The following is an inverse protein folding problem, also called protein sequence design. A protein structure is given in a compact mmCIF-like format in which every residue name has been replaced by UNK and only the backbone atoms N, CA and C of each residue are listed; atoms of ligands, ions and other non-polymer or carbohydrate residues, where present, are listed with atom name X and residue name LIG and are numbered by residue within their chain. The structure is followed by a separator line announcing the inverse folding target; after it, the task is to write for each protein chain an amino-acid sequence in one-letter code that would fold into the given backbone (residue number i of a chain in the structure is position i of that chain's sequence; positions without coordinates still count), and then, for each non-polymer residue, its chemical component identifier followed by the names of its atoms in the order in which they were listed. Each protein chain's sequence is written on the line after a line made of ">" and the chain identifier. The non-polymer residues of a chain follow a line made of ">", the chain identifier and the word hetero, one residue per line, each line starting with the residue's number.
data_IF_943907521421
#
_entry.id   IF_943907521421
#
_cell.length_a   1.000
_cell.length_b   1.000
_cell.length_c   1.000
_cell.angle_alpha   90.00
_cell.angle_beta   90.00
_cell.angle_gamma   90.00
#
_symmetry.space_group_name_H-M   'P 1'
#
loop_
_entity.id
_entity.type
_entity.pdbx_description
1 polymer ?
#
# COMPACT_ATOMS: atom_id res chain seq x y z
N UNK A 1 -3.57 -8.31 7.37
CA UNK A 1 -3.30 -10.28 7.01
C UNK A 1 -2.13 -10.29 6.12
N UNK A 2 -1.50 -11.02 6.55
CA UNK A 2 -0.17 -11.14 5.69
C UNK A 2 -0.03 -12.09 3.92
N UNK A 3 0.39 -11.90 3.25
CA UNK A 3 0.58 -12.08 1.85
C UNK A 3 1.94 -12.99 1.66
N UNK A 4 2.23 -14.33 1.59
CA UNK A 4 3.64 -15.05 1.31
C UNK A 4 3.79 -15.80 0.28
N UNK A 5 4.22 -15.14 -1.02
CA UNK A 5 4.42 -15.70 -2.72
C UNK A 5 5.74 -16.50 -2.72
N UNK A 6 5.88 -17.32 -2.08
CA UNK A 6 6.90 -18.29 -2.36
C UNK A 6 7.99 -17.92 -1.36
N UNK A 7 9.05 -17.77 -2.40
CA UNK A 7 10.59 -17.34 -1.38
C UNK A 7 10.77 -15.58 -1.19
N UNK A 8 9.80 -15.29 -1.70
CA UNK A 8 9.25 -13.54 -1.32
C UNK A 8 9.70 -13.15 -0.11
N UNK A 9 10.15 -11.91 0.39
CA UNK A 9 9.85 -11.63 2.31
C UNK A 9 8.05 -11.65 2.12
N UNK A 10 7.65 -11.73 3.16
CA UNK A 10 5.96 -11.71 3.91
C UNK A 10 5.73 -9.79 3.53
N UNK A 11 4.47 -10.13 2.56
CA UNK A 11 4.22 -8.85 2.59
C UNK A 11 2.82 -8.46 3.59
N UNK A 12 2.23 -7.46 3.44
CA UNK A 12 1.22 -6.79 4.15
C UNK A 12 0.19 -6.79 3.52
N UNK A 13 -1.39 -7.10 3.51
CA UNK A 13 -2.57 -6.74 2.95
C UNK A 13 -3.13 -5.93 4.49
N UNK A 14 -3.90 -5.16 3.83
CA UNK A 14 -5.31 -4.35 4.33
C UNK A 14 -6.39 -4.73 3.56
N UNK A 15 -7.76 -4.84 4.90
CA UNK A 15 -8.93 -5.67 4.50
C UNK A 15 -9.33 -4.42 4.35
N UNK A 16 -10.04 -3.75 2.88
CA UNK A 16 -11.06 -2.36 3.04
C UNK A 16 -12.28 -2.38 2.30
N UNK A 17 -12.26 -3.87 2.24
CA UNK A 17 -14.04 -4.41 2.29
C UNK A 17 -13.79 -5.97 2.07
N UNK A 18 -15.39 -6.55 2.49
CA UNK A 18 -15.92 -8.02 2.37
C UNK A 18 -14.93 -8.74 1.71
N UNK A 19 -14.69 -8.57 0.61
CA UNK A 19 -13.86 -9.00 -0.42
C UNK A 19 -12.83 -8.42 -1.17
N UNK A 20 -12.44 -7.63 -0.60
CA UNK A 20 -11.38 -7.07 -1.04
C UNK A 20 -9.97 -6.79 0.05
N UNK A 21 -9.00 -6.82 -0.47
CA UNK A 21 -7.36 -6.10 0.38
C UNK A 21 -7.00 -5.41 -0.54
N UNK A 22 -6.47 -4.64 -0.23
CA UNK A 22 -4.98 -3.63 -0.10
C UNK A 22 -4.03 -4.00 -0.18
N UNK A 23 -3.15 -4.15 -1.08
CA UNK A 23 -1.38 -4.45 -0.62
C UNK A 23 -0.43 -3.73 -1.82
N UNK A 24 0.95 -3.81 -2.04
CA UNK A 24 1.75 -2.82 -3.04
C UNK A 24 1.80 -4.17 -4.12
N UNK A 25 1.34 -3.93 -5.33
CA UNK A 25 2.18 -4.70 -6.69
C UNK A 25 3.07 -6.14 -7.02
N UNK A 26 4.50 -5.17 -6.04
CA UNK A 26 5.27 -5.96 -5.87
C UNK A 26 5.21 -7.40 -5.16
N UNK A 27 4.64 -7.24 -4.36
CA UNK A 27 3.92 -8.52 -3.57
C UNK A 27 3.00 -9.43 -4.14
N UNK A 28 2.78 -9.46 -5.06
CA UNK A 28 1.79 -10.57 -5.97
C UNK A 28 1.98 -10.52 -7.50
N UNK A 29 2.58 -9.66 -8.14
CA UNK A 29 3.14 -9.31 -9.24
C UNK A 29 3.90 -11.01 -9.26
N UNK A 30 3.85 -11.80 -10.23
CA UNK A 30 4.13 -12.78 -10.49
C UNK A 30 3.72 -14.14 -9.91
N UNK A 31 3.07 -13.78 -8.53
CA UNK A 31 2.93 -14.14 -7.77
C UNK A 31 1.99 -15.99 -7.78
N UNK A 32 2.02 -17.06 -7.73
CA UNK A 32 0.86 -18.07 -7.83
C UNK A 32 -0.05 -17.45 -6.72
N UNK A 33 -1.37 -17.55 -7.32
CA UNK A 33 -2.16 -17.60 -6.53
C UNK A 33 -2.72 -18.12 -5.55
N UNK A 34 -2.42 -19.74 -5.72
CA UNK A 34 -2.33 -20.41 -4.48
C UNK A 34 -1.49 -20.25 -3.15
N UNK A 35 -0.15 -19.08 -3.39
CA UNK A 35 0.75 -18.88 -2.37
C UNK A 35 0.12 -18.39 -1.48
N UNK A 36 -0.78 -17.76 -1.63
CA UNK A 36 -1.42 -16.29 -0.69
C UNK A 36 -2.13 -17.41 0.63
N UNK A 37 -1.64 -16.99 1.17
CA UNK A 37 -1.40 -18.56 2.56
C UNK A 37 -3.08 -18.22 3.00
N UNK A 38 -4.18 -17.23 3.09
CA UNK A 38 -5.21 -16.94 4.37
C UNK A 38 -6.53 -17.25 3.62
N UNK A 39 -6.99 -16.70 2.35
CA UNK A 39 -7.64 -16.71 1.56
C UNK A 39 -7.91 -17.43 0.33
N UNK A 40 -9.38 -18.34 -0.26
CA UNK A 40 -9.47 -18.63 -1.21
C UNK A 40 -9.28 -16.92 -2.10
N UNK A 41 -7.89 -16.97 -3.08
CA UNK A 41 -7.45 -15.45 -4.33
C UNK A 41 -8.44 -16.13 -5.01
N UNK A 42 -8.82 -14.80 -5.36
CA UNK A 42 -9.76 -14.73 -7.00
C UNK A 42 -8.63 -13.96 -7.87
N UNK A 43 -8.51 -13.05 -7.19
CA UNK A 43 -7.28 -12.14 -8.60
C UNK A 43 -6.67 -10.92 -7.70
N UNK A 44 -5.79 -10.56 -8.87
CA UNK A 44 -5.66 -8.95 -8.69
C UNK A 44 -5.57 -8.38 -9.16
N UNK A 45 -5.83 -6.61 -9.48
CA UNK A 45 -5.93 -5.97 -9.98
C UNK A 45 -4.77 -4.78 -9.70
N UNK A 46 -4.31 -4.57 -10.78
CA UNK A 46 -3.12 -3.83 -10.54
C UNK A 46 -3.37 -1.89 -10.60
N UNK A 47 -2.61 -1.07 -9.76
CA UNK A 47 -3.18 0.11 -10.40
C UNK A 47 -2.39 0.50 -11.72
N UNK A 48 -3.87 1.08 -12.98
CA UNK A 48 -2.99 1.04 -13.90
C UNK A 48 -2.00 1.91 -14.59
N UNK A 49 -1.30 3.27 -13.42
CA UNK A 49 -0.25 3.85 -14.34
C UNK A 49 0.93 3.06 -14.41
N UNK A 50 1.32 2.77 -15.41
CA UNK A 50 2.27 2.16 -15.90
C UNK A 50 3.54 3.07 -15.49
N UNK A 51 4.55 2.00 -14.95
CA UNK A 51 5.72 1.89 -14.24
C UNK A 51 6.49 3.16 -15.51
N UNK A 52 6.90 4.39 -14.73
CA UNK A 52 7.65 5.30 -15.34
C UNK A 52 9.55 5.18 -14.68
N UNK A 53 9.89 4.16 -15.59
CA UNK A 53 10.97 3.82 -15.41
C UNK A 53 12.40 4.42 -16.18
N UNK A 54 12.84 5.88 -15.63
CA UNK A 54 13.82 6.95 -16.33
C UNK A 54 14.79 6.29 -15.82
N UNK A 55 14.92 6.00 -14.25
CA UNK A 55 16.48 6.26 -13.89
C UNK A 55 17.14 4.92 -13.55
N UNK A 56 16.32 3.53 -13.48
CA UNK A 56 17.09 2.48 -13.16
C UNK A 56 16.48 1.82 -11.44
N UNK A 57 15.58 3.01 -10.87
CA UNK A 57 15.36 2.67 -9.60
C UNK A 57 14.58 1.75 -9.48
N UNK A 58 14.61 0.59 -8.69
CA UNK A 58 13.81 -1.02 -8.77
C UNK A 58 12.10 -0.48 -8.08
N UNK A 59 11.64 0.65 -7.72
CA UNK A 59 10.38 0.61 -7.67
C UNK A 59 9.71 1.51 -8.21
N UNK A 60 8.22 1.01 -8.75
CA UNK A 60 7.35 1.55 -9.74
C UNK A 60 6.58 2.72 -8.84
N UNK A 61 5.89 3.71 -9.62
CA UNK A 61 5.27 4.74 -9.13
C UNK A 61 3.96 3.61 -8.91
N UNK A 62 3.10 4.17 -7.97
CA UNK A 62 2.42 4.13 -7.79
C UNK A 62 2.15 1.82 -7.44
N UNK A 63 2.79 1.64 -6.77
CA UNK A 63 3.17 0.20 -6.88
C UNK A 63 1.96 -0.40 -5.81
N UNK A 64 0.53 -0.28 -6.61
CA UNK A 64 -0.58 -0.74 -5.30
C UNK A 64 -1.15 -2.00 -6.25
N UNK A 65 -1.89 -2.82 -5.63
CA UNK A 65 -2.49 -3.92 -6.02
C UNK A 65 -4.16 -4.20 -4.81
N UNK A 66 -5.02 -3.96 -5.90
CA UNK A 66 -6.61 -4.63 -5.05
C UNK A 66 -5.79 -6.20 -5.39
N UNK A 67 -6.65 -6.84 -4.06
CA UNK A 67 -6.94 -8.53 -3.97
C UNK A 67 -8.45 -8.42 -3.52
N UNK A 68 -8.75 -9.76 -5.01
CA UNK A 68 -10.40 -9.90 -4.42
C UNK A 68 -9.81 -11.46 -3.49
N UNK A 69 -10.95 -11.77 -3.21
CA UNK A 69 -10.84 -12.87 -2.48
C UNK A 69 -12.54 -13.60 -2.70
N UNK A 70 -12.21 -15.05 -2.77
CA UNK A 70 -13.73 -15.63 -2.91
C UNK A 70 -14.89 -15.20 -1.28
N UNK A 71 -14.08 -15.43 -0.12
CA UNK A 71 -14.65 -15.51 0.61
C UNK A 71 -14.90 -14.12 1.95
N UNK A 72 -15.99 -13.96 2.20
CA UNK A 72 -16.09 -12.67 3.00
C UNK A 72 -14.89 -12.76 3.99
N UNK A 73 -14.42 -11.84 4.27
CA UNK A 73 -13.09 -11.32 5.30
C UNK A 73 -13.47 -10.20 6.44
N UNK A 74 -14.93 -10.03 6.40
CA UNK A 74 -15.14 -8.91 7.53
C UNK A 74 -15.35 -8.96 8.73
N UNK A 75 -15.15 -10.40 9.09
CA UNK A 75 -14.76 -11.06 10.93
C UNK A 75 -13.31 -10.62 11.14
N UNK A 76 -12.46 -10.04 10.13
CA UNK A 76 -11.07 -10.12 10.51
C UNK A 76 -10.57 -8.77 10.67
N UNK A 77 -11.66 -8.14 10.35
CA UNK A 77 -11.46 -6.04 11.14
C UNK A 77 -11.45 -5.60 9.32
N UNK A 78 -11.90 -4.61 9.02
CA UNK A 78 -11.71 -3.36 7.98
C UNK A 78 -10.99 -2.09 8.45
N UNK A 79 -9.97 -1.88 7.85
CA UNK A 79 -9.03 -0.46 7.55
C UNK A 79 -10.01 0.27 6.91
N UNK A 80 -10.28 1.28 7.86
CA UNK A 80 -10.95 2.97 7.07
C UNK A 80 -9.48 3.38 6.04
N UNK A 81 -10.22 3.73 5.07
CA UNK A 81 -9.16 4.72 3.70
C UNK A 81 -9.53 5.95 4.65
N UNK A 82 -8.04 6.74 4.65
CA UNK A 82 -7.91 8.56 4.78
C UNK A 82 -8.57 8.59 3.49
N UNK A 83 -9.55 9.59 3.32
CA UNK A 83 -9.79 10.61 2.44
C UNK A 83 -8.46 11.67 2.12
N UNK A 84 -7.87 11.91 2.83
CA UNK A 84 -7.28 13.08 2.90
C UNK A 84 -5.46 12.69 2.57
N UNK A 85 -4.57 13.38 1.51
CA UNK A 85 -3.43 13.40 1.37
C UNK A 85 -2.41 14.08 3.08
N UNK A 86 -1.68 13.39 3.54
CA UNK A 86 -1.31 13.97 4.83
C UNK A 86 -0.35 15.03 4.58
N UNK A 87 -0.31 15.89 5.81
CA UNK A 87 0.28 17.10 5.69
C UNK A 87 1.89 17.27 6.06
N UNK A 88 2.76 17.86 5.14
CA UNK A 88 3.93 17.93 6.18
C UNK A 88 3.98 18.04 7.50
N UNK A 89 4.81 17.48 8.16
CA UNK A 89 5.14 17.49 9.86
C UNK A 89 3.81 16.38 10.22
N UNK A 90 2.45 16.12 9.90
CA UNK A 90 1.92 14.96 10.24
C UNK A 90 2.80 13.23 10.84
N UNK A 91 2.19 13.41 12.38
CA UNK A 91 2.32 11.90 12.70
C UNK A 91 1.85 10.94 11.72
N UNK A 92 2.14 9.68 11.66
CA UNK A 92 1.85 8.70 11.30
C UNK A 92 2.33 7.26 12.17
N UNK A 93 1.56 6.31 11.99
CA UNK A 93 1.67 5.64 12.67
C UNK A 93 1.84 4.16 12.11
N UNK A 94 2.69 3.24 12.04
CA UNK A 94 3.19 1.52 11.75
C UNK A 94 2.44 0.49 12.48
N UNK A 95 1.24 0.16 12.05
CA UNK A 95 0.63 -0.36 13.13
C UNK A 95 1.36 -1.79 13.74
N UNK A 96 1.64 -2.55 13.23
CA UNK A 96 2.58 -3.46 13.55
C UNK A 96 3.79 -3.67 14.49
N UNK A 97 4.83 -2.46 13.92
CA UNK A 97 5.94 -1.58 14.88
C UNK A 97 5.77 -1.21 15.72
N UNK A 98 4.69 -0.38 15.44
CA UNK A 98 4.47 0.65 16.49
C UNK A 98 5.42 1.74 16.65
N UNK A 99 5.48 1.86 15.39
CA UNK A 99 6.84 2.95 15.19
C UNK A 99 6.07 4.29 14.62
N UNK A 100 6.56 5.67 15.31
CA UNK A 100 5.92 7.00 14.96
C UNK A 100 6.68 7.37 13.28
N UNK A 101 6.46 7.71 12.40
CA UNK A 101 6.46 8.40 11.24
C UNK A 101 6.58 10.10 11.44
N UNK A 102 7.18 10.68 10.65
CA UNK A 102 6.82 12.14 10.76
C UNK A 102 6.93 12.17 8.86
N UNK A 103 6.06 12.57 8.69
CA UNK A 103 5.81 13.18 6.65
C UNK A 103 6.89 14.30 6.82
N UNK A 104 7.57 14.10 5.55
CA UNK A 104 8.46 15.61 5.09
C UNK A 104 8.15 16.30 3.86
N UNK A 105 8.74 17.05 3.99
CA UNK A 105 8.12 18.18 2.56
C UNK A 105 7.97 17.45 1.41
N UNK A 106 7.36 17.53 0.24
CA UNK A 106 7.41 16.93 -0.93
C UNK A 106 8.59 17.41 -1.78
N UNK A 107 9.62 18.68 -2.20
CA UNK A 107 10.37 19.14 -2.21
C UNK A 107 11.85 17.87 -1.44
N UNK A 108 11.80 17.55 -0.21
CA UNK A 108 12.47 16.50 0.21
C UNK A 108 12.60 15.50 0.08
N UNK A 109 11.16 14.81 0.10
CA UNK A 109 10.99 13.41 -0.92
C UNK A 109 11.64 13.16 -2.19
N UNK A 110 11.11 14.42 -3.28
CA UNK A 110 11.78 14.55 -4.46
C UNK A 110 13.01 14.66 -4.81
N UNK A 111 13.72 15.20 -3.91
CA UNK A 111 15.05 15.01 -4.10
C UNK A 111 15.92 13.75 -3.94
N UNK A 112 15.62 12.61 -3.01
CA UNK A 112 15.63 11.05 -2.69
C UNK A 112 14.83 9.87 -3.81
N UNK A 113 13.69 10.44 -4.12
CA UNK A 113 13.03 9.63 -4.72
C UNK A 113 13.11 9.96 -6.81
N UNK A 114 12.69 11.24 -6.63
CA UNK A 114 12.30 11.94 -7.89
C UNK A 114 10.91 12.49 -7.41
N UNK A 115 10.51 13.01 -8.60
CA UNK A 115 8.85 13.51 -8.91
C UNK A 115 8.11 12.20 -9.31
N UNK A 116 7.12 11.97 -8.15
CA UNK A 116 6.17 10.89 -7.99
C UNK A 116 4.52 11.74 -7.53
N UNK A 117 4.12 11.28 -8.46
CA UNK A 117 2.63 12.27 -8.70
C UNK A 117 2.04 10.90 -7.46
N UNK A 118 0.75 11.49 -6.20
CA UNK A 118 0.47 10.61 -5.61
C UNK A 118 0.90 9.55 -4.50
N UNK A 119 2.08 9.74 -4.39
CA UNK A 119 2.87 9.65 -3.02
C UNK A 119 3.28 10.49 -1.91
N UNK A 120 3.69 10.12 -0.63
CA UNK A 120 4.38 10.78 0.31
C UNK A 120 5.70 10.29 0.88
N UNK A 121 6.55 10.92 1.68
CA UNK A 121 7.65 10.09 2.32
C UNK A 121 7.36 10.71 3.63
N UNK A 122 8.00 9.80 4.59
CA UNK A 122 7.98 10.12 5.70
C UNK A 122 8.96 9.61 6.41
N UNK A 123 9.46 10.00 7.70
CA UNK A 123 11.01 9.62 8.42
C UNK A 123 10.85 8.88 9.46
N UNK A 124 11.70 8.29 10.01
CA UNK A 124 11.51 7.32 10.92
C UNK A 124 13.05 6.76 11.63
N UNK A 125 12.89 6.55 12.98
CA UNK A 125 14.18 5.72 13.49
C UNK A 125 14.63 4.41 12.90
N UNK A 126 13.42 3.93 12.38
CA UNK A 126 13.25 2.45 12.22
C UNK A 126 13.50 2.00 10.93
N UNK A 127 13.60 0.79 10.41
CA UNK A 127 13.13 0.46 8.98
C UNK A 127 11.98 0.04 8.36
N UNK A 128 11.24 0.39 7.92
CA UNK A 128 9.83 0.33 7.56
C UNK A 128 10.48 -0.89 6.03
N UNK A 129 8.86 -1.91 6.52
CA UNK A 129 9.41 -2.75 5.26
C UNK A 129 8.48 -2.67 4.68
N UNK A 130 8.32 -2.35 2.84
CA UNK A 130 7.12 -2.31 2.04
C UNK A 130 5.84 -3.31 2.24
N UNK A 131 4.89 -2.65 1.96
CA UNK A 131 3.53 -2.93 2.25
C UNK A 131 2.99 -2.64 3.16
N UNK A 132 4.01 -2.17 4.36
CA UNK A 132 3.49 -1.68 5.59
C UNK A 132 2.43 -0.11 5.20
N UNK A 133 1.70 -0.24 6.45
CA UNK A 133 0.33 0.82 6.20
C UNK A 133 0.80 2.09 7.38
N UNK A 134 0.47 2.36 6.80
CA UNK A 134 0.68 4.48 7.84
C UNK A 134 -0.75 4.68 7.83
N UNK A 135 -1.08 4.95 9.43
CA UNK A 135 -1.77 5.40 9.83
C UNK A 135 -2.06 6.65 10.56
N UNK A 136 -2.87 7.32 10.33
CA UNK A 136 -3.23 8.47 10.81
C UNK A 136 -4.96 8.71 11.68
N UNK A 137 -5.31 8.71 12.70
CA UNK A 137 -6.79 9.01 13.45
C UNK A 137 -6.99 7.08 13.25
N UNK A 138 -6.52 6.12 13.26
CA UNK A 138 -6.96 5.06 12.65
C UNK A 138 -7.42 4.83 11.46
N UNK A 139 -7.19 5.85 10.69
CA UNK A 139 -7.55 5.72 8.75
C UNK A 139 -5.97 5.13 8.49
N UNK A 140 -5.93 4.48 7.33
CA UNK A 140 -5.22 4.00 6.24
C UNK A 140 -4.71 4.93 5.46
N UNK A 141 -3.70 5.73 5.78
CA UNK A 141 -3.12 7.13 5.13
C UNK A 141 -2.43 6.77 3.95
N UNK A 142 -1.69 5.35 3.89
CA UNK A 142 -0.73 5.25 2.80
C UNK A 142 0.09 3.85 2.66
N UNK A 143 0.31 3.20 2.01
CA UNK A 143 1.07 1.98 2.35
C UNK A 143 2.70 2.27 1.64
N UNK A 144 3.55 1.94 2.43
CA UNK A 144 4.85 1.87 2.00
C UNK A 144 5.26 1.35 0.51
N UNK A 145 6.01 1.68 -0.21
CA UNK A 145 6.90 1.24 -1.03
C UNK A 145 8.31 1.16 -1.19
N UNK A 146 9.01 1.43 -0.56
CA UNK A 146 10.82 1.54 -0.49
C UNK A 146 10.65 1.16 1.15
N UNK A 147 12.15 0.80 1.20
CA UNK A 147 12.65 0.47 2.16
C UNK A 147 13.57 1.61 3.07
N UNK A 148 13.05 2.21 4.13
CA UNK A 148 14.62 3.20 4.07
C UNK A 148 14.40 3.08 5.88
N UNK A 149 14.77 4.52 6.24
CA UNK A 149 14.68 5.53 7.42
C UNK A 149 13.50 6.46 6.63
N UNK A 150 13.82 7.32 5.73
CA UNK A 150 13.15 8.18 4.58
C UNK A 150 12.31 6.79 3.48
N UNK A 151 10.78 7.36 3.97
CA UNK A 151 9.87 5.90 3.28
C UNK A 151 8.97 6.71 1.97
N UNK A 152 9.43 6.18 0.97
CA UNK A 152 8.08 6.16 -0.02
C UNK A 152 6.65 5.88 0.07
N UNK A 153 5.74 6.05 0.27
CA UNK A 153 4.33 5.72 0.55
C UNK A 153 3.07 5.91 -0.37
N UNK A 154 2.51 4.94 -1.23
CA UNK A 154 1.45 5.79 -2.19
C UNK A 154 0.08 6.01 -0.86
N UNK A 155 -0.24 6.72 -1.36
CA UNK A 155 -1.54 7.68 -1.18
C UNK A 155 -2.42 7.05 -0.56
N UNK A 156 -3.28 6.83 0.17
CA UNK A 156 -4.45 5.91 -0.33
C UNK A 156 -5.40 7.13 -0.51
N UNK A 157 -5.18 8.37 0.16
CA UNK A 157 -6.18 9.23 -0.61
C UNK A 157 -6.29 9.44 -2.27
N UNK A 158 -5.29 9.30 -3.11
CA UNK A 158 -4.88 9.50 -4.23
C UNK A 158 -5.61 8.00 -4.74
N UNK A 159 -5.10 7.44 -4.29
CA UNK A 159 -6.05 5.59 -4.82
C UNK A 159 -7.45 5.35 -4.67
N UNK A 160 -8.12 6.24 -3.71
CA UNK A 160 -9.25 5.74 -3.23
C UNK A 160 -10.31 5.59 -4.57
N UNK A 161 -10.37 6.80 -5.06
CA UNK A 161 -11.41 6.69 -6.46
C UNK A 161 -11.28 5.59 -7.37
N UNK A 162 -9.94 5.18 -8.17
CA UNK A 162 -9.74 3.78 -8.63
C UNK A 162 -9.99 2.48 -7.55
N UNK A 163 -10.10 2.90 -6.07
CA UNK A 163 -10.26 1.31 -5.52
C UNK A 163 -11.84 1.65 -5.55
N UNK A 164 -12.41 2.79 -5.07
CA UNK A 164 -14.38 2.35 -5.08
C UNK A 164 -14.66 2.03 -6.04
N UNK A 165 -14.14 2.61 -7.61
CA UNK A 165 -14.30 2.31 -9.07
C UNK A 165 -14.24 1.04 -9.30
N UNK A 166 -12.80 0.07 -8.98
CA UNK A 166 -12.58 -1.17 -9.15
C UNK A 166 -13.77 -2.15 -8.18
N UNK A 167 -13.85 -1.67 -6.98
CA UNK A 167 -14.77 -2.59 -5.88
C UNK A 167 -16.26 -2.41 -6.49
N UNK A 168 -16.75 -1.88 -7.59
CA UNK A 168 -18.21 -0.90 -7.85
C UNK A 168 -18.29 -1.87 -8.96
N UNK A 169 -17.41 -2.37 -10.15
CA UNK A 169 -17.64 -2.66 -11.26
C UNK A 169 -17.69 -3.97 -11.19
N UNK A 170 -17.48 -4.53 -10.40
CA UNK A 170 -16.93 -5.95 -9.56
C UNK A 170 -18.57 -6.63 -9.60
N UNK A 171 -19.53 -5.76 -9.11
CA UNK A 171 -20.51 -6.12 -8.60
C UNK A 171 -21.83 -6.79 -9.62
N UNK A 172 -21.58 -6.30 -10.84
CA UNK A 172 -22.09 -6.78 -11.79
C UNK A 172 -22.02 -8.29 -12.74
#
# INVERSE_FOLDING_TARGET
>A
MYIKGGNAPMCRAYIIGDFWALTTKFCVLNKDVNSLALFNFAGAIFHPVKNMDTTGSKFSHLDIALLKVEKSMVEQGMVVISPDMPQEGAQLYESVKLINTTVISYDNCTKIYGNFSGTFCSTQNSIIQPSSGLFENGMLTGISISYGRVTNSVSAAYVTSWILDTMSEIKQ
#
